data_IF_301881987688
#
_entry.id   IF_301881987688
#
_cell.length_a   1.000
_cell.length_b   1.000
_cell.length_c   1.000
_cell.angle_alpha   90.00
_cell.angle_beta   90.00
_cell.angle_gamma   90.00
#
_symmetry.space_group_name_H-M   'P 1'
#
loop_
_entity.id
_entity.type
_entity.pdbx_description
1 polymer ?
#
# COMPACT_ATOMS: atom_id res chain seq x y z
N UNK A 1 16.27 -4.04 4.10
CA UNK A 1 16.70 -5.07 3.55
C UNK A 1 15.63 -6.25 4.08
N UNK A 2 15.55 -6.65 4.87
CA UNK A 2 14.46 -8.12 5.26
C UNK A 2 13.21 -7.81 4.54
N UNK A 3 12.44 -6.50 4.53
CA UNK A 3 11.15 -6.68 3.47
C UNK A 3 11.63 -6.72 2.38
N UNK A 4 13.03 -6.60 1.83
CA UNK A 4 12.73 -7.25 0.46
C UNK A 4 13.28 -8.35 0.02
N UNK A 5 13.95 -8.87 0.86
CA UNK A 5 13.80 -10.22 1.14
C UNK A 5 12.15 -11.24 0.98
N UNK A 6 11.86 -10.76 1.78
CA UNK A 6 10.18 -11.29 1.97
C UNK A 6 9.05 -10.87 0.98
N UNK A 7 9.40 -9.97 0.24
CA UNK A 7 8.69 -9.46 -1.07
C UNK A 7 9.59 -9.64 -2.67
N UNK A 8 10.75 -10.68 -1.89
CA UNK A 8 11.16 -10.90 -3.62
C UNK A 8 10.45 -11.23 -4.84
N UNK A 9 9.50 -11.68 -4.67
CA UNK A 9 8.58 -11.87 -5.84
C UNK A 9 7.75 -10.55 -6.63
N UNK A 10 7.49 -9.38 -5.73
CA UNK A 10 6.87 -8.43 -5.85
C UNK A 10 7.97 -7.35 -6.54
N UNK A 11 9.35 -7.72 -6.26
CA UNK A 11 10.60 -6.74 -6.89
C UNK A 11 10.82 -7.59 -7.65
N UNK A 12 10.64 -8.92 -8.80
CA UNK A 12 11.09 -9.20 -9.65
C UNK A 12 10.28 -8.84 -11.03
N UNK A 13 8.78 -8.39 -10.77
CA UNK A 13 7.88 -7.77 -11.40
C UNK A 13 8.36 -7.01 -12.20
N UNK A 14 8.55 -6.70 -13.91
CA UNK A 14 9.58 -6.04 -14.43
C UNK A 14 8.63 -4.25 -14.65
N UNK A 15 7.99 -4.19 -13.87
CA UNK A 15 6.88 -2.93 -13.69
C UNK A 15 6.48 -2.87 -12.54
N UNK A 16 7.27 -1.66 -11.50
CA UNK A 16 6.29 -0.73 -10.76
C UNK A 16 5.90 -0.92 -9.10
N UNK A 17 6.67 -1.90 -8.21
CA UNK A 17 6.66 -1.87 -6.83
C UNK A 17 8.31 -1.55 -6.11
N UNK A 18 9.20 -1.45 -6.99
CA UNK A 18 10.41 -1.09 -5.94
C UNK A 18 10.73 0.20 -5.83
N UNK A 19 10.49 0.81 -7.52
CA UNK A 19 11.14 2.67 -7.04
C UNK A 19 9.92 3.31 -5.47
N UNK A 20 8.47 2.73 -6.54
CA UNK A 20 7.38 3.21 -5.72
C UNK A 20 7.83 3.53 -4.14
N UNK A 21 8.21 1.93 -3.67
CA UNK A 21 8.60 1.87 -2.35
C UNK A 21 9.60 2.54 -1.57
N UNK A 22 10.23 3.00 -2.55
CA UNK A 22 11.22 4.18 -1.71
C UNK A 22 9.92 5.22 -1.53
N UNK A 23 9.73 6.18 -2.32
CA UNK A 23 8.49 7.47 -1.82
C UNK A 23 7.93 6.87 -0.64
N UNK A 24 7.06 5.68 -0.52
CA UNK A 24 6.45 4.66 0.63
C UNK A 24 7.00 5.01 1.91
N UNK A 25 8.31 4.85 1.68
CA UNK A 25 9.33 4.63 2.72
C UNK A 25 9.47 6.29 3.56
N UNK A 26 10.14 6.78 2.52
CA UNK A 26 10.43 8.49 2.25
C UNK A 26 8.93 9.15 3.00
N UNK A 27 7.69 8.67 2.50
CA UNK A 27 7.08 9.38 3.23
C UNK A 27 6.34 9.05 4.83
N UNK A 28 6.72 7.66 5.04
CA UNK A 28 6.69 7.42 6.40
C UNK A 28 7.54 7.92 7.37
N UNK A 29 8.98 8.33 6.95
CA UNK A 29 10.04 8.75 7.58
C UNK A 29 9.31 10.60 7.82
N UNK A 30 9.28 10.81 6.40
CA UNK A 30 8.12 12.28 6.71
C UNK A 30 7.14 12.22 8.17
N UNK A 31 6.59 11.54 7.79
CA UNK A 31 5.00 11.32 8.84
C UNK A 31 5.68 11.58 10.39
N UNK A 32 6.28 10.47 10.71
CA UNK A 32 7.44 10.30 11.99
C UNK A 32 7.98 11.71 12.27
N UNK A 33 9.03 11.88 11.08
CA UNK A 33 9.30 13.96 11.36
C UNK A 33 8.40 15.03 11.68
N UNK A 34 6.97 14.76 11.37
CA UNK A 34 5.48 15.62 11.41
C UNK A 34 5.25 15.49 12.59
N UNK A 35 5.41 14.18 13.32
CA UNK A 35 4.61 13.64 14.72
C UNK A 35 5.99 14.57 16.16
N UNK A 36 6.98 14.48 15.72
CA UNK A 36 7.99 14.30 16.57
C UNK A 36 9.18 15.74 16.28
N UNK A 37 8.45 16.55 15.67
CA UNK A 37 9.21 17.68 15.08
C UNK A 37 8.57 18.99 15.76
N UNK A 38 9.44 19.78 16.56
CA UNK A 38 8.71 20.65 17.27
C UNK A 38 8.93 22.30 16.76
N UNK A 39 10.30 21.88 15.78
CA UNK A 39 10.83 23.69 14.96
C UNK A 39 9.73 23.80 13.56
N UNK A 40 9.36 24.91 13.67
CA UNK A 40 8.09 25.43 13.07
C UNK A 40 8.41 25.26 11.67
N UNK A 41 9.57 25.55 11.07
CA UNK A 41 9.83 25.66 9.72
C UNK A 41 10.45 24.05 9.47
N UNK A 42 11.05 23.43 10.13
CA UNK A 42 10.60 21.99 9.95
C UNK A 42 9.59 21.12 9.49
N UNK A 43 8.95 21.35 10.74
CA UNK A 43 7.62 20.65 10.30
C UNK A 43 7.13 21.21 9.05
N UNK A 44 6.86 22.71 8.79
CA UNK A 44 6.50 23.39 7.49
C UNK A 44 6.86 22.75 6.06
N UNK A 45 7.79 22.73 6.02
CA UNK A 45 9.33 21.89 5.41
C UNK A 45 8.51 20.33 5.32
N UNK A 46 8.65 19.25 6.41
CA UNK A 46 8.31 17.96 6.12
C UNK A 46 6.61 17.70 5.15
N UNK A 47 5.76 18.94 5.63
CA UNK A 47 4.24 18.98 5.59
C UNK A 47 4.20 19.55 3.59
N UNK A 48 5.23 19.88 3.29
CA UNK A 48 5.51 20.39 1.87
C UNK A 48 6.35 19.38 1.27
N UNK A 49 7.19 18.56 1.36
CA UNK A 49 7.78 17.75 1.00
C UNK A 49 6.79 16.34 0.87
N UNK A 50 5.70 15.84 2.20
CA UNK A 50 4.94 14.83 2.32
C UNK A 50 3.74 15.33 1.07
N UNK A 51 3.05 16.41 0.89
CA UNK A 51 1.89 16.62 0.32
C UNK A 51 2.71 16.25 -1.51
N UNK A 52 4.02 16.77 -1.93
CA UNK A 52 4.27 16.89 -3.62
C UNK A 52 4.30 15.26 -3.24
N UNK A 53 5.17 14.39 -2.47
CA UNK A 53 5.54 13.15 -2.81
C UNK A 53 4.12 12.35 -2.57
N UNK A 54 3.16 12.37 -1.46
CA UNK A 54 1.96 12.43 -2.05
C UNK A 54 0.98 12.08 -3.60
N UNK A 55 1.41 13.40 -3.77
CA UNK A 55 0.95 13.69 -4.83
C UNK A 55 1.49 13.29 -6.31
N UNK A 56 2.58 12.65 -6.14
CA UNK A 56 3.59 11.90 -7.02
C UNK A 56 3.15 10.60 -7.32
N UNK A 57 3.04 9.83 -6.14
CA UNK A 57 2.40 8.79 -5.32
C UNK A 57 1.06 7.67 -6.07
N UNK A 58 0.44 9.50 -6.51
CA UNK A 58 -0.81 8.77 -7.25
C UNK A 58 -0.57 8.60 -8.55
N UNK A 59 0.09 8.43 -9.07
CA UNK A 59 0.74 8.44 -10.63
C UNK A 59 1.02 7.02 -10.63
N UNK A 60 1.53 6.45 -9.00
CA UNK A 60 2.54 5.35 -9.24
C UNK A 60 1.72 4.35 -8.32
N UNK A 61 1.52 3.84 -7.31
CA UNK A 61 1.12 2.97 -6.59
C UNK A 61 -0.47 3.36 -5.70
N UNK A 62 -1.60 2.88 -6.12
CA UNK A 62 -2.85 3.42 -5.04
C UNK A 62 -2.38 3.35 -3.83
N UNK A 63 -2.20 1.72 -3.68
CA UNK A 63 -1.71 1.29 -2.33
C UNK A 63 -0.91 1.99 -1.38
N UNK A 64 0.26 2.99 -2.30
CA UNK A 64 1.12 3.67 -1.40
C UNK A 64 0.06 5.23 -1.18
N UNK A 65 -0.27 5.48 -1.66
CA UNK A 65 -0.72 7.02 -1.45
C UNK A 65 -1.82 7.22 -0.35
N UNK A 66 -2.92 5.84 -0.20
CA UNK A 66 -4.04 6.14 0.31
C UNK A 66 -3.61 5.47 1.61
N UNK A 67 -2.65 5.13 1.86
CA UNK A 67 -2.02 4.33 2.97
C UNK A 67 -1.27 5.79 3.76
N UNK A 68 -0.44 6.48 2.94
CA UNK A 68 0.27 7.29 3.44
C UNK A 68 -0.90 9.09 4.10
N UNK A 69 -1.97 9.06 3.18
CA UNK A 69 -3.13 9.49 3.52
C UNK A 69 -3.60 9.40 5.06
N UNK A 70 -4.25 8.09 4.82
CA UNK A 70 -4.99 7.77 6.04
C UNK A 70 -4.23 7.43 7.25
N UNK A 71 -2.66 7.63 7.40
CA UNK A 71 -1.95 7.40 8.35
C UNK A 71 -1.50 9.32 8.76
N UNK A 72 -1.42 9.88 7.84
CA UNK A 72 -1.11 11.50 7.76
C UNK A 72 -2.69 12.07 8.69
N UNK A 73 -4.07 11.52 7.89
CA UNK A 73 -5.67 11.69 8.77
C UNK A 73 -5.55 11.59 10.37
N UNK A 74 -5.11 9.98 10.32
CA UNK A 74 -5.26 9.91 11.73
C UNK A 74 -3.85 10.57 12.66
N UNK A 75 -2.90 10.98 12.10
CA UNK A 75 -2.00 11.69 13.09
C UNK A 75 -2.51 13.14 12.98
N UNK A 76 -3.05 13.91 12.24
CA UNK A 76 -4.13 14.62 12.29
C UNK A 76 -5.06 14.94 13.08
N UNK A 77 -5.66 13.72 13.32
CA UNK A 77 -7.07 13.96 13.93
C UNK A 77 -6.52 13.71 15.71
N UNK A 78 -5.04 12.84 15.50
CA UNK A 78 -4.88 13.08 16.95
C UNK A 78 -4.63 14.35 17.65
N UNK A 79 -3.64 15.13 16.59
CA UNK A 79 -3.51 16.14 17.28
C UNK A 79 -4.18 17.21 17.03
N UNK A 80 -5.56 17.06 16.42
CA UNK A 80 -6.72 18.24 16.59
C UNK A 80 -7.25 17.95 17.97
N UNK A 81 -7.14 17.01 18.15
CA UNK A 81 -7.72 15.87 19.76
C UNK A 81 -6.86 16.61 20.82
N UNK A 82 -5.73 16.74 20.74
CA UNK A 82 -5.19 17.24 21.90
C UNK A 82 -4.68 18.97 21.54
N UNK A 83 -5.31 19.56 20.74
CA UNK A 83 -5.28 20.92 20.38
C UNK A 83 -3.63 21.41 20.23
N UNK A 84 -3.04 20.32 19.37
CA UNK A 84 -1.79 20.64 19.08
C UNK A 84 -1.26 20.67 17.73
N UNK A 85 -2.37 20.74 17.31
CA UNK A 85 -2.32 21.21 15.27
C UNK A 85 -1.88 22.34 14.90
N UNK A 86 -0.82 22.53 14.24
CA UNK A 86 -0.62 23.67 12.96
C UNK A 86 -1.31 23.78 11.98
N UNK A 87 -2.40 24.66 11.90
CA UNK A 87 -3.20 25.13 10.60
C UNK A 87 -2.22 24.89 9.48
N UNK A 88 -1.51 25.47 9.61
CA UNK A 88 -0.26 25.74 8.46
C UNK A 88 0.24 24.48 7.82
N UNK A 89 0.58 24.00 9.01
CA UNK A 89 1.05 22.49 7.89
C UNK A 89 0.43 21.55 7.33
N UNK A 90 -1.41 21.46 7.67
CA UNK A 90 -2.46 21.32 6.76
C UNK A 90 -2.68 21.75 5.91
N UNK A 91 -2.54 23.26 5.36
CA UNK A 91 -2.68 24.12 4.38
C UNK A 91 -1.37 23.99 3.38
N UNK A 92 0.03 23.33 3.97
CA UNK A 92 0.82 23.57 2.89
C UNK A 92 0.93 22.14 2.55
N UNK A 93 0.51 20.93 3.25
CA UNK A 93 0.27 19.73 2.65
C UNK A 93 -0.72 19.71 1.77
N UNK A 94 -1.77 20.56 1.45
CA UNK A 94 -2.40 20.19 0.72
C UNK A 94 -2.76 20.99 -0.31
N UNK A 95 -1.87 21.97 -0.25
CA UNK A 95 -1.53 23.49 -1.41
C UNK A 95 -0.75 22.64 -2.36
N UNK A 96 0.52 21.72 -1.70
CA UNK A 96 1.68 21.00 -2.23
C UNK A 96 0.89 19.83 -3.05
N UNK A 97 -0.04 18.87 -1.98
CA UNK A 97 -0.58 17.84 -2.39
C UNK A 97 -1.17 18.09 -4.19
N UNK A 98 -1.95 19.28 -3.98
CA UNK A 98 -3.18 19.78 -4.64
C UNK A 98 -2.50 20.04 -6.61
N UNK A 99 -1.59 20.68 -5.77
CA UNK A 99 -0.16 21.31 -7.32
C UNK A 99 -0.15 19.65 -7.99
N UNK A 100 0.45 19.41 -7.33
CA UNK A 100 0.93 17.81 -7.94
C UNK A 100 0.17 16.90 -8.51
N UNK A 101 -1.01 17.15 -7.73
CA UNK A 101 -1.80 15.77 -8.32
C UNK A 101 -3.45 16.43 -9.51
N UNK A 102 -3.85 17.56 -9.45
CA UNK A 102 -4.50 18.51 -10.36
C UNK A 102 -4.32 17.97 -11.33
N UNK A 103 -3.48 17.15 -12.73
CA UNK A 103 -3.73 16.21 -13.82
C UNK A 103 -4.21 14.80 -13.49
N UNK A 104 -4.00 14.40 -12.63
CA UNK A 104 -4.42 13.19 -11.98
C UNK A 104 -6.25 13.28 -11.89
N UNK A 105 -6.82 14.43 -11.42
CA UNK A 105 -8.06 14.84 -10.79
C UNK A 105 -8.54 15.00 -12.48
N UNK A 106 -8.17 16.00 -13.19
CA UNK A 106 -8.44 16.07 -14.76
C UNK A 106 -8.72 15.34 -15.32
N UNK A 107 -7.93 14.42 -15.25
CA UNK A 107 -7.87 13.07 -16.41
C UNK A 107 -9.07 11.96 -15.68
N UNK A 108 -9.24 11.80 -13.88
CA UNK A 108 -10.09 10.98 -13.19
C UNK A 108 -11.53 11.62 -14.02
N UNK A 109 -11.66 12.51 -13.56
CA UNK A 109 -12.74 13.83 -13.91
C UNK A 109 -13.46 13.38 -15.55
N UNK A 110 -12.24 13.53 -16.49
CA UNK A 110 -12.79 13.25 -17.76
C UNK A 110 -13.03 11.55 -18.05
N UNK A 111 -12.40 10.83 -17.11
CA UNK A 111 -12.89 9.55 -16.81
C UNK A 111 -14.50 9.29 -16.83
N UNK A 112 -14.70 9.54 -15.45
CA UNK A 112 -15.53 9.63 -14.97
C UNK A 112 -17.47 10.03 -15.81
N UNK A 113 -17.26 10.79 -16.69
CA UNK A 113 -18.00 11.53 -17.69
C UNK A 113 -18.02 10.44 -18.51
N UNK A 114 -17.29 9.55 -18.80
CA UNK A 114 -17.47 8.19 -20.01
C UNK A 114 -18.93 7.15 -19.56
N UNK A 115 -19.52 7.35 -20.62
CA UNK A 115 -20.85 6.56 -20.69
C UNK A 115 -20.48 4.73 -20.13
N UNK A 116 -19.14 4.36 -20.41
CA UNK A 116 -18.71 3.01 -20.23
C UNK A 116 -18.19 2.67 -18.71
N UNK A 117 -18.02 4.27 -17.68
CA UNK A 117 -16.91 4.24 -16.69
C UNK A 117 -17.71 3.47 -16.12
N UNK A 118 -19.14 3.10 -15.63
CA UNK A 118 -19.58 2.57 -14.51
C UNK A 118 -19.38 0.85 -14.71
N UNK A 119 -19.74 0.29 -15.99
CA UNK A 119 -19.23 -0.72 -16.67
C UNK A 119 -17.62 -1.46 -16.54
N UNK A 120 -16.47 -0.29 -16.78
CA UNK A 120 -15.37 -0.30 -16.36
C UNK A 120 -14.93 -0.80 -15.24
N UNK A 121 -15.36 0.21 -14.61
CA UNK A 121 -15.16 -0.25 -12.73
C UNK A 121 -15.48 -1.34 -12.42
N UNK A 122 -16.67 -1.89 -12.70
CA UNK A 122 -17.12 -2.85 -12.63
C UNK A 122 -16.28 -4.23 -12.88
N UNK A 123 -15.68 -4.25 -14.20
CA UNK A 123 -15.19 -4.97 -14.94
C UNK A 123 -13.67 -5.16 -14.42
N UNK A 124 -13.08 -4.02 -13.82
CA UNK A 124 -11.90 -3.84 -12.96
C UNK A 124 -11.73 -4.53 -11.55
N UNK A 125 -13.02 -5.06 -10.96
CA UNK A 125 -13.22 -5.54 -9.85
C UNK A 125 -13.54 -4.35 -8.56
N UNK A 126 -14.20 -3.47 -9.16
CA UNK A 126 -15.13 -2.76 -8.11
C UNK A 126 -16.66 -2.99 -7.76
N UNK A 127 -16.84 -3.62 -6.51
CA UNK A 127 -17.92 -3.81 -5.90
C UNK A 127 -18.70 -3.43 -5.05
N UNK A 128 -19.68 -3.24 -4.96
CA UNK A 128 -20.28 -2.75 -4.09
C UNK A 128 -20.92 -3.82 -2.33
N UNK A 129 -20.21 -3.81 -1.29
CA UNK A 129 -20.01 -4.27 -0.27
C UNK A 129 -19.84 -3.84 1.23
N UNK A 130 -20.49 -3.89 2.03
CA UNK A 130 -20.26 -3.36 3.49
C UNK A 130 -19.95 -4.77 4.13
N UNK A 131 -19.60 -6.11 3.56
CA UNK A 131 -19.34 -7.02 4.15
C UNK A 131 -17.66 -6.96 4.58
N UNK A 132 -17.50 -7.27 5.90
CA UNK A 132 -15.50 -6.98 6.25
C UNK A 132 -15.17 -8.39 5.17
N UNK A 133 -13.60 -7.91 4.68
CA UNK A 133 -13.13 -8.50 3.53
C UNK A 133 -12.07 -8.66 3.97
N UNK A 134 -10.77 -9.21 3.48
CA UNK A 134 -9.31 -9.61 3.75
C UNK A 134 -8.64 -9.99 5.16
N UNK A 135 -9.60 -10.77 5.74
CA UNK A 135 -8.96 -11.27 7.26
C UNK A 135 -7.75 -11.56 6.86
N UNK A 136 -7.08 -12.14 6.03
CA UNK A 136 -6.29 -12.73 6.27
C UNK A 136 -5.01 -11.19 6.44
N UNK A 137 -5.08 -10.20 5.85
CA UNK A 137 -4.53 -8.72 6.00
C UNK A 137 -4.63 -8.12 7.57
N UNK A 138 -5.78 -8.27 7.69
CA UNK A 138 -6.69 -7.97 9.46
C UNK A 138 -6.22 -8.43 10.61
N UNK A 139 -6.17 -9.66 10.64
CA UNK A 139 -5.75 -10.63 11.80
C UNK A 139 -4.08 -10.30 12.20
N UNK A 140 -3.17 -10.14 11.79
CA UNK A 140 -1.98 -10.04 11.90
C UNK A 140 -2.17 -8.59 12.32
N UNK A 141 -3.15 -7.92 12.11
CA UNK A 141 -2.89 -6.02 12.47
C UNK A 141 -3.57 -5.90 14.00
N UNK A 142 -4.76 -6.62 14.16
CA UNK A 142 -5.87 -6.79 15.96
C UNK A 142 -4.85 -7.67 16.46
N UNK A 143 -3.82 -8.64 16.41
CA UNK A 143 -3.04 -9.41 17.12
C UNK A 143 -1.92 -8.11 17.35
N UNK A 144 -0.91 -7.86 16.24
CA UNK A 144 -0.33 -6.83 17.12
C UNK A 144 -0.78 -5.06 17.69
N UNK A 145 -2.08 -5.07 17.18
CA UNK A 145 -2.62 -4.07 18.11
C UNK A 145 -3.01 -4.67 19.44
N UNK A 146 -3.48 -5.83 19.75
CA UNK A 146 -3.19 -6.23 21.32
C UNK A 146 -2.35 -6.50 21.81
N UNK A 147 -1.05 -7.12 20.94
CA UNK A 147 0.21 -7.01 21.59
C UNK A 147 0.86 -5.19 22.03
N UNK A 148 0.79 -4.65 21.37
CA UNK A 148 0.86 -2.93 21.57
C UNK A 148 0.47 -2.28 23.01
N UNK A 149 -1.29 -2.51 22.91
CA UNK A 149 -1.61 -2.48 24.07
C UNK A 149 -1.34 -3.24 25.72
N UNK A 150 -1.03 -4.31 25.30
CA UNK A 150 -0.60 -5.15 26.56
C UNK A 150 0.71 -4.83 27.00
N UNK A 151 1.90 -4.27 26.38
CA UNK A 151 3.12 -3.98 26.23
C UNK A 151 3.52 -1.92 26.30
N UNK A 152 1.97 -1.63 26.37
CA UNK A 152 1.99 -0.39 25.90
C UNK A 152 2.99 0.77 27.22
N UNK A 153 2.71 -0.15 28.75
CA UNK A 153 3.53 0.54 29.78
C UNK A 153 5.55 0.34 29.66
N UNK A 154 5.66 -0.35 28.75
CA UNK A 154 7.04 -0.56 27.86
C UNK A 154 7.90 0.73 27.09
N UNK A 155 6.34 1.02 26.33
CA UNK A 155 6.49 1.95 24.80
C UNK A 155 6.61 3.59 25.88
N UNK A 156 7.51 3.97 26.59
CA UNK A 156 7.89 5.26 26.94
C UNK A 156 8.01 6.68 26.56
N UNK A 157 8.41 6.12 24.92
CA UNK A 157 8.40 7.27 24.17
C UNK A 157 6.17 7.52 23.49
N UNK A 158 6.05 8.57 23.93
CA UNK A 158 4.63 8.92 23.34
C UNK A 158 4.49 9.12 22.20
N UNK A 159 5.57 9.51 21.66
CA UNK A 159 5.19 9.46 20.10
C UNK A 159 5.47 8.52 19.54
N UNK A 160 6.40 8.03 19.66
CA UNK A 160 6.49 6.20 18.65
C UNK A 160 5.34 5.60 19.39
N UNK A 161 4.43 5.60 20.43
CA UNK A 161 3.07 4.93 20.70
C UNK A 161 2.28 5.45 19.81
N UNK A 162 1.76 6.78 19.56
CA UNK A 162 0.56 7.60 19.00
C UNK A 162 1.09 6.98 17.39
N UNK A 163 2.08 6.96 17.10
CA UNK A 163 2.64 6.77 15.84
C UNK A 163 2.62 5.30 15.18
N UNK A 164 2.83 4.43 16.26
CA UNK A 164 2.59 2.75 16.25
C UNK A 164 1.10 2.94 16.20
N UNK A 165 0.26 3.04 16.69
CA UNK A 165 -1.18 3.20 16.82
C UNK A 165 -1.59 3.82 15.49
N UNK A 166 -1.38 5.29 15.33
CA UNK A 166 -1.90 5.69 13.68
C UNK A 166 -1.06 4.27 12.61
N UNK A 167 -0.38 3.73 12.44
CA UNK A 167 -0.08 2.76 11.60
C UNK A 167 -0.95 1.61 11.66
N UNK A 168 -1.37 0.86 12.94
CA UNK A 168 -2.10 -0.24 13.30
C UNK A 168 -3.62 0.46 12.53
N UNK A 169 -3.73 1.20 12.78
CA UNK A 169 -5.43 2.15 12.67
C UNK A 169 -5.25 2.22 11.30
N UNK A 170 -4.41 2.83 10.57
CA UNK A 170 -4.64 2.70 8.81
C UNK A 170 -4.72 1.29 8.53
N UNK A 171 -3.75 0.63 9.10
CA UNK A 171 -3.78 -0.88 8.33
C UNK A 171 -5.37 -1.39 8.76
N UNK A 172 -5.66 -1.36 9.34
CA UNK A 172 -7.61 -2.13 9.53
C UNK A 172 -8.32 -0.93 8.70
N UNK A 173 -8.01 0.41 8.76
CA UNK A 173 -8.90 1.17 7.91
C UNK A 173 -8.54 0.66 6.52
N UNK A 174 -7.61 0.83 5.45
CA UNK A 174 -7.67 0.36 3.99
C UNK A 174 -8.02 -0.72 3.47
N UNK A 175 -7.62 -1.39 4.50
CA UNK A 175 -8.18 -3.38 4.71
C UNK A 175 -9.76 -3.16 4.99
N UNK A 176 -10.85 -2.57 5.19
CA UNK A 176 -12.05 -2.23 5.75
C UNK A 176 -12.18 -1.13 5.51
N UNK A 177 -11.84 -0.24 4.75
CA UNK A 177 -12.41 0.96 4.28
C UNK A 177 -14.00 0.47 3.55
N UNK A 178 -14.34 -0.66 2.80
CA UNK A 178 -15.82 -1.01 2.38
C UNK A 178 -16.55 -1.02 3.54
N UNK A 179 -16.05 -1.06 4.39
CA UNK A 179 -17.52 -0.91 5.83
C UNK A 179 -17.51 0.66 5.66
N UNK A 180 -16.90 1.55 5.48
CA UNK A 180 -17.26 2.95 5.72
C UNK A 180 -18.08 3.33 4.30
N UNK A 181 -17.11 2.84 2.82
CA UNK A 181 -17.56 3.53 1.57
C UNK A 181 -18.68 2.55 1.19
N UNK A 182 -18.77 1.47 1.18
CA UNK A 182 -20.09 0.32 0.85
C UNK A 182 -18.80 0.08 -0.54
N UNK A 183 -17.86 0.28 -0.87
CA UNK A 183 -17.00 0.25 -2.05
C UNK A 183 -15.42 -0.68 -1.76
N UNK A 184 -15.84 -1.70 -2.32
CA UNK A 184 -14.89 -3.21 -2.34
C UNK A 184 -14.07 -3.18 -3.49
N UNK A 185 -12.80 -2.95 -4.00
CA UNK A 185 -11.84 -3.30 -5.08
C UNK A 185 -11.30 -4.66 -4.79
N UNK A 186 -11.41 -5.57 -5.57
CA UNK A 186 -11.14 -7.09 -5.33
C UNK A 186 -10.08 -6.77 -5.17
N UNK A 187 -8.99 -6.74 -5.72
CA UNK A 187 -7.49 -6.41 -5.34
C UNK A 187 -6.75 -5.72 -4.24
N UNK A 188 -8.21 -5.57 -3.33
CA UNK A 188 -7.75 -4.77 -1.82
C UNK A 188 -6.68 -5.60 -1.03
N UNK A 189 -6.78 -6.98 -1.79
CA UNK A 189 -5.54 -8.15 -0.93
C UNK A 189 -4.38 -7.44 -1.22
N UNK A 190 -4.41 -6.85 -2.25
CA UNK A 190 -2.80 -6.13 -2.34
C UNK A 190 -2.52 -5.15 -1.33
N UNK A 191 -3.34 -4.67 -0.21
CA UNK A 191 -2.56 -4.05 0.46
C UNK A 191 -1.77 -4.75 1.81
N UNK A 192 -1.81 -6.20 1.41
CA UNK A 192 -1.12 -7.18 1.99
C UNK A 192 0.45 -6.86 2.70
N UNK A 193 1.17 -6.34 1.82
CA UNK A 193 2.61 -6.23 1.91
C UNK A 193 2.49 -4.76 2.75
N UNK A 194 2.19 -3.87 2.11
CA UNK A 194 2.07 -2.58 3.40
C UNK A 194 1.66 -2.89 4.45
N UNK A 195 0.61 -3.68 4.38
CA UNK A 195 0.03 -3.85 6.04
C UNK A 195 1.26 -4.55 6.58
N UNK A 196 1.73 -6.09 6.32
CA UNK A 196 2.98 -6.35 6.49
C UNK A 196 4.07 -5.81 6.61
N UNK A 197 4.17 -4.49 6.21
CA UNK A 197 5.44 -3.62 6.30
C UNK A 197 4.98 -2.42 7.75
N UNK A 198 4.27 -2.52 7.47
CA UNK A 198 3.22 -1.77 8.68
C UNK A 198 3.05 -2.20 10.17
N UNK A 199 3.12 -3.47 9.96
CA UNK A 199 2.64 -4.28 10.92
C UNK A 199 4.54 -4.85 11.40
N UNK A 200 5.28 -5.33 10.80
CA UNK A 200 6.53 -5.35 11.00
C UNK A 200 6.88 -4.30 11.66
N UNK A 201 6.96 -3.09 11.02
CA UNK A 201 7.44 -1.44 11.81
C UNK A 201 7.00 -1.24 13.06
N UNK A 202 5.91 -1.75 13.46
CA UNK A 202 5.11 -1.64 14.65
C UNK A 202 5.70 -2.40 16.18
N UNK A 203 6.11 -4.21 15.31
CA UNK A 203 7.02 -4.75 16.14
C UNK A 203 8.05 -4.30 16.37
N UNK A 204 8.82 -4.08 15.33
CA UNK A 204 10.38 -3.25 15.61
C UNK A 204 10.54 -2.28 16.28
N UNK A 205 9.23 -1.49 16.33
CA UNK A 205 9.75 -0.37 17.11
C UNK A 205 9.25 -1.13 18.66
N UNK A 206 8.59 -1.98 18.95
CA UNK A 206 7.91 -2.28 20.25
C UNK A 206 9.39 -2.72 20.77
N UNK A 207 9.86 -3.80 20.34
CA UNK A 207 11.13 -4.40 20.32
C UNK A 207 11.99 -3.46 20.78
N UNK A 208 12.39 -2.54 20.02
CA UNK A 208 13.71 -1.42 20.56
C UNK A 208 13.25 -0.81 21.62
N UNK A 209 12.11 -1.10 22.33
CA UNK A 209 12.03 0.03 23.49
C UNK A 209 11.57 -1.30 24.57
N UNK A 210 11.99 -2.15 24.36
CA UNK A 210 12.36 -3.54 25.67
C UNK A 210 13.41 -3.69 25.56
N UNK A 211 13.89 -3.98 27.33
CA UNK A 211 14.88 -4.34 27.54
C UNK A 211 16.28 -5.31 27.18
N UNK A 212 17.25 -4.89 27.14
CA UNK A 212 18.47 -6.03 26.39
C UNK A 212 18.12 -7.25 26.82
N UNK A 213 17.91 -8.04 27.28
CA UNK A 213 17.36 -9.08 27.72
C UNK A 213 15.77 -9.75 26.46
N UNK A 214 14.66 -8.85 27.24
CA UNK A 214 13.86 -9.03 26.30
C UNK A 214 13.91 -8.92 24.66
N UNK A 215 14.92 -8.28 24.47
CA UNK A 215 15.15 -7.48 23.25
C UNK A 215 15.75 -8.84 22.41
N UNK A 216 16.78 -9.66 23.08
CA UNK A 216 16.58 -10.68 22.32
C UNK A 216 16.22 -11.97 22.37
N UNK A 217 15.44 -12.13 23.09
CA UNK A 217 14.35 -12.80 23.15
C UNK A 217 13.18 -12.71 21.91
N UNK A 218 12.64 -11.35 21.87
CA UNK A 218 12.06 -11.20 21.01
C UNK A 218 12.33 -11.14 19.66
N UNK A 219 13.76 -10.46 19.23
CA UNK A 219 14.27 -10.61 17.94
C UNK A 219 14.25 -12.07 17.68
N UNK A 220 14.31 -13.51 18.44
CA UNK A 220 14.34 -14.29 18.27
C UNK A 220 13.31 -15.24 18.06
N UNK A 221 11.77 -14.04 18.69
CA UNK A 221 10.95 -14.88 18.21
C UNK A 221 10.29 -14.27 17.16
N UNK A 222 10.64 -13.25 16.62
CA UNK A 222 10.21 -12.53 15.14
C UNK A 222 11.00 -13.16 14.20
N UNK A 223 12.11 -13.20 14.19
CA UNK A 223 12.61 -14.25 13.53
C UNK A 223 12.20 -15.76 13.03
N UNK A 224 11.17 -16.47 14.35
CA UNK A 224 10.59 -17.57 14.20
C UNK A 224 9.41 -17.27 13.59
N UNK A 225 8.90 -16.49 13.51
CA UNK A 225 7.46 -15.64 12.77
C UNK A 225 7.90 -15.62 11.16
N UNK A 226 9.03 -14.99 10.66
CA UNK A 226 9.54 -14.73 9.57
C UNK A 226 9.34 -15.69 8.74
N UNK A 227 10.46 -17.16 9.68
CA UNK A 227 10.60 -18.09 9.19
C UNK A 227 9.20 -18.54 8.23
N UNK A 228 8.26 -19.07 8.82
CA UNK A 228 7.06 -19.83 8.36
C UNK A 228 6.57 -18.53 6.98
N UNK A 229 6.76 -17.01 7.08
CA UNK A 229 6.42 -16.54 6.08
C UNK A 229 7.42 -16.52 5.07
N UNK A 230 8.76 -16.53 5.01
CA UNK A 230 9.82 -16.78 4.45
C UNK A 230 9.25 -18.56 3.58
N UNK A 231 9.16 -19.40 4.27
CA UNK A 231 8.98 -20.58 3.82
C UNK A 231 7.29 -21.08 2.65
N UNK A 232 6.45 -19.79 3.11
CA UNK A 232 5.33 -19.58 2.58
C UNK A 232 6.02 -19.04 0.69
N UNK A 233 6.45 -17.42 1.11
CA UNK A 233 7.26 -16.95 0.44
C UNK A 233 7.51 -17.98 -0.68
N UNK A 234 8.80 -18.61 -0.09
CA UNK A 234 9.64 -19.63 -0.95
C UNK A 234 8.90 -20.85 -1.72
N UNK A 235 7.65 -21.14 -1.23
CA UNK A 235 6.70 -22.26 -1.80
C UNK A 235 6.65 -21.17 -2.93
N UNK A 236 5.95 -20.03 -2.87
CA UNK A 236 5.04 -19.27 -3.52
C UNK A 236 5.87 -19.48 -5.20
N UNK A 237 7.05 -18.98 -4.82
CA UNK A 237 8.48 -18.88 -5.47
C UNK A 237 8.18 -19.91 -6.48
N UNK A 238 8.45 -21.26 -5.72
CA UNK A 238 8.65 -22.34 -6.51
C UNK A 238 6.89 -22.63 -7.66
N UNK A 239 5.96 -22.06 -6.45
CA UNK A 239 4.95 -22.13 -7.57
C UNK A 239 4.79 -21.19 -8.74
N UNK A 240 4.96 -20.32 -8.37
CA UNK A 240 4.75 -18.90 -9.71
C UNK A 240 6.16 -19.39 -10.45
N UNK A 241 7.38 -20.11 -10.23
CA UNK A 241 8.33 -20.29 -11.05
C UNK A 241 7.36 -21.77 -12.14
N UNK A 242 6.72 -22.41 -11.08
CA UNK A 242 5.70 -23.09 -11.94
C UNK A 242 4.67 -23.00 -12.91
N UNK A 243 4.27 -21.77 -12.72
CA UNK A 243 3.09 -21.08 -13.27
C UNK A 243 3.57 -20.13 -14.56
N UNK A 244 5.14 -19.73 -14.31
CA UNK A 244 5.65 -18.87 -15.50
C UNK A 244 6.66 -20.86 -15.36
N UNK A 245 7.89 -20.96 -16.36
CA UNK A 245 7.95 -21.97 -16.83
C UNK A 245 6.51 -23.26 -17.31
N UNK A 246 5.72 -23.29 -16.93
CA UNK A 246 4.23 -23.07 -17.47
C UNK A 246 3.86 -21.95 -17.99
N UNK A 247 4.43 -20.97 -18.25
CA UNK A 247 4.83 -20.06 -19.06
C UNK A 247 5.02 -20.84 -20.69
N UNK A 248 4.07 -20.91 -21.13
CA UNK A 248 4.06 -20.99 -22.44
C UNK A 248 5.31 -21.84 -23.03
N UNK A 249 5.03 -23.15 -23.25
CA UNK A 249 5.97 -24.09 -23.92
C UNK A 249 6.50 -23.13 -25.30
N UNK A 250 8.26 -23.15 -25.67
CA UNK A 250 8.66 -22.06 -26.82
C UNK A 250 7.62 -22.16 -27.97
N UNK A 251 7.45 -23.60 -27.73
CA UNK A 251 6.18 -23.97 -29.09
C UNK A 251 4.95 -23.12 -29.59
N UNK A 252 3.91 -22.91 -27.79
CA UNK A 252 3.27 -22.10 -27.95
C UNK A 252 3.24 -20.26 -28.22
N UNK A 253 4.43 -19.80 -27.05
CA UNK A 253 5.14 -18.51 -27.83
C UNK A 253 4.97 -18.44 -29.21
N UNK A 254 5.69 -19.27 -29.28
CA UNK A 254 5.93 -19.12 -31.32
C UNK A 254 4.44 -19.26 -32.05
N UNK A 255 3.57 -20.12 -31.59
CA UNK A 255 2.01 -20.05 -31.97
C UNK A 255 1.35 -18.52 -31.66
N UNK A 256 1.52 -17.94 -30.58
CA UNK A 256 1.14 -16.75 -30.59
C UNK A 256 1.64 -15.29 -31.50
N UNK A 257 3.07 -15.75 -31.68
CA UNK A 257 3.64 -14.84 -32.48
C UNK A 257 3.02 -15.75 -34.24
N UNK A 258 3.20 -16.42 -34.43
CA UNK A 258 2.79 -16.88 -35.71
C UNK A 258 0.95 -16.05 -35.61
N UNK A 259 -0.10 -15.74 -34.69
CA UNK A 259 -1.03 -15.38 -34.82
C UNK A 259 -0.59 -13.64 -35.26
N UNK A 260 0.62 -12.94 -35.17
CA UNK A 260 1.20 -11.64 -35.63
C UNK A 260 0.52 -11.40 -37.08
N UNK A 261 0.75 -12.22 -37.81
CA UNK A 261 0.23 -11.93 -39.15
C UNK A 261 -1.87 -11.89 -39.24
N UNK A 262 -2.39 -12.68 -38.19
CA UNK A 262 -3.44 -12.23 -37.96
C UNK A 262 -4.17 -11.10 -37.05
N UNK A 263 -3.33 -11.22 -36.40
CA UNK A 263 -3.21 -9.68 -35.43
C UNK A 263 -3.19 -8.24 -36.17
N UNK A 264 -2.19 -8.46 -36.96
CA UNK A 264 -1.84 -7.34 -38.26
C UNK A 264 -2.87 -7.13 -39.51
N UNK A 265 -3.34 -8.35 -39.92
CA UNK A 265 -4.65 -8.43 -40.61
C UNK A 265 -5.62 -7.67 -39.95
N UNK A 266 -6.39 -8.07 -38.53
CA UNK A 266 -7.10 -7.52 -37.87
C UNK A 266 -7.17 -6.05 -37.53
N UNK A 267 -6.08 -5.41 -37.48
CA UNK A 267 -5.71 -4.00 -37.00
C UNK A 267 -5.90 -3.75 -38.01
N UNK A 268 -5.22 -3.95 -39.40
CA UNK A 268 -5.37 -3.38 -41.32
C UNK A 268 -7.26 -3.26 -41.42
N UNK A 269 -7.73 -4.54 -40.72
CA UNK A 269 -9.18 -4.66 -41.99
C UNK A 269 -10.73 -4.21 -40.79
N UNK A 270 -10.13 -3.91 -39.47
CA UNK A 270 -11.40 -4.05 -38.54
C UNK A 270 -11.23 -2.84 -38.06
N UNK A 271 -12.58 -1.88 -37.39
CA UNK A 271 -12.26 -0.87 -36.72
C UNK A 271 -11.82 -0.71 -35.70
N UNK A 272 -10.94 -0.15 -35.31
CA UNK A 272 -10.42 0.30 -34.08
C UNK A 272 -11.31 -0.33 -32.58
N UNK A 273 -11.60 -0.38 -31.49
CA UNK A 273 -11.51 -1.46 -30.58
C UNK A 273 -12.48 -2.35 -30.96
N UNK A 274 -12.70 -3.35 -31.89
CA UNK A 274 -13.65 -4.32 -31.92
C UNK A 274 -13.25 -5.36 -31.58
N UNK A 275 -14.41 -6.25 -30.97
CA UNK A 275 -14.10 -7.65 -30.17
C UNK A 275 -14.36 -8.57 -31.17
N UNK A 276 -12.99 -9.56 -31.06
CA UNK A 276 -13.21 -10.65 -31.74
C UNK A 276 -13.74 -11.80 -30.13
N UNK A 277 -15.23 -12.33 -31.08
CA UNK A 277 -15.44 -13.73 -30.01
C UNK A 277 -14.37 -14.46 -30.97
N UNK A 278 -13.57 -15.86 -30.10
CA UNK A 278 -12.66 -16.20 -30.12
C UNK A 278 -13.75 -17.51 -29.89
N UNK A 279 -14.98 -18.56 -30.16
CA UNK A 279 -15.16 -19.39 -29.89
C UNK A 279 -14.11 -20.45 -29.89
N UNK A 280 -13.84 -21.00 -28.90
CA UNK A 280 -12.68 -22.19 -28.28
C UNK A 280 -13.85 -22.75 -28.30
#
# INVERSE_FOLDING_TARGET
>A
MFFCIIFSEAIQRPIHPQFTFIFFILGLIFLWKILSENIFRKYIIYNFLLGILVGLLLYMYPYYWTTILAIYGTLIIYKIIKNKTNIWGLFIFLFSFLITSIPYFLNLHEASLNIFYSETLSRIGLFYTHFPTCYYNTLPVIFTLLLVIVFRSKIRDHNKMIYSLSLLFTALLINWQNLITGKYILFSTHYYMVTAFLVITVIFIAINNLNNEFKIKSAFYLILLIIPLFYFSANNINHFKNLFSLSIPKEETNKQQEMKDIFDWLNSNTPKDSILYIMV
#
